data_IF_778145765897
#
_entry.id   IF_778145765897
#
_cell.length_a   1.000
_cell.length_b   1.000
_cell.length_c   1.000
_cell.angle_alpha   90.00
_cell.angle_beta   90.00
_cell.angle_gamma   90.00
#
_symmetry.space_group_name_H-M   'P 1'
#
loop_
_entity.id
_entity.type
_entity.pdbx_description
1 polymer ?
#
# COMPACT_ATOMS: atom_id res chain seq x y z
N UNK A 1 12.59 -20.21 -50.33
CA UNK A 1 13.03 -18.82 -49.63
C UNK A 1 12.78 -19.19 -48.01
N UNK A 2 13.80 -19.11 -47.08
CA UNK A 2 14.16 -19.20 -46.04
C UNK A 2 13.85 -17.77 -45.59
N UNK A 3 12.65 -17.76 -44.88
CA UNK A 3 12.29 -16.62 -43.91
C UNK A 3 12.74 -16.78 -42.64
N UNK A 4 13.84 -15.70 -42.22
CA UNK A 4 14.29 -15.71 -40.80
C UNK A 4 13.31 -16.04 -39.57
N UNK A 5 12.08 -16.04 -39.82
CA UNK A 5 11.17 -17.45 -38.83
C UNK A 5 11.22 -18.66 -38.57
N UNK A 6 12.03 -19.19 -39.64
CA UNK A 6 11.55 -20.43 -40.35
C UNK A 6 13.69 -20.60 -39.23
N UNK A 7 14.24 -19.93 -39.24
CA UNK A 7 16.02 -19.91 -39.16
C UNK A 7 15.64 -19.86 -37.18
N UNK A 8 15.03 -18.95 -36.99
CA UNK A 8 15.20 -18.73 -35.83
C UNK A 8 13.73 -19.98 -34.91
N UNK A 9 13.07 -20.80 -35.71
CA UNK A 9 12.37 -21.95 -34.99
C UNK A 9 13.38 -22.78 -34.51
N UNK A 10 14.28 -22.96 -35.62
CA UNK A 10 15.40 -24.32 -35.63
C UNK A 10 16.50 -23.71 -34.84
N UNK A 11 16.16 -23.20 -34.15
CA UNK A 11 17.04 -21.82 -32.97
C UNK A 11 16.58 -22.21 -31.17
N UNK A 12 15.43 -22.26 -31.65
CA UNK A 12 14.32 -22.74 -30.17
C UNK A 12 13.69 -21.31 -29.69
N UNK A 13 14.26 -19.80 -30.73
CA UNK A 13 13.58 -18.66 -30.08
C UNK A 13 12.52 -18.57 -30.33
N UNK A 14 11.19 -18.14 -28.57
CA UNK A 14 10.36 -17.99 -28.45
C UNK A 14 9.80 -16.87 -28.55
N UNK A 15 8.90 -15.95 -29.26
CA UNK A 15 8.07 -14.39 -28.98
C UNK A 15 8.49 -14.18 -27.75
N UNK A 16 8.30 -13.17 -27.05
CA UNK A 16 7.92 -12.85 -25.47
C UNK A 16 7.57 -11.60 -25.26
N UNK A 17 6.35 -11.41 -25.03
CA UNK A 17 5.99 -10.12 -24.38
C UNK A 17 7.31 -9.06 -23.94
N UNK A 18 7.36 -7.82 -24.19
CA UNK A 18 8.57 -6.65 -23.95
C UNK A 18 8.27 -6.38 -22.93
N UNK A 19 8.86 -6.89 -21.31
CA UNK A 19 8.96 -6.05 -20.35
C UNK A 19 9.51 -4.64 -20.20
N UNK A 20 8.93 -3.51 -19.98
CA UNK A 20 9.17 -2.19 -19.99
C UNK A 20 9.94 -2.37 -18.53
N UNK A 21 11.25 -1.81 -18.53
CA UNK A 21 12.29 -1.70 -17.83
C UNK A 21 12.55 -0.29 -17.88
N UNK A 22 11.98 0.44 -16.35
CA UNK A 22 12.13 1.84 -15.70
C UNK A 22 13.61 1.84 -15.48
N UNK A 23 14.77 2.84 -17.16
CA UNK A 23 16.05 3.48 -17.00
C UNK A 23 16.67 3.53 -15.62
N UNK A 24 15.59 5.18 -14.73
CA UNK A 24 15.76 5.29 -13.88
C UNK A 24 15.71 4.45 -12.64
N UNK A 25 14.97 2.98 -12.37
CA UNK A 25 14.66 2.68 -11.14
C UNK A 25 15.26 1.55 -11.01
N UNK A 26 16.08 0.90 -12.33
CA UNK A 26 17.32 -0.18 -12.40
C UNK A 26 18.82 0.62 -12.41
N UNK A 27 19.02 1.69 -12.41
CA UNK A 27 20.38 1.37 -12.44
C UNK A 27 21.40 1.46 -11.45
N UNK A 28 22.77 1.16 -11.55
CA UNK A 28 23.54 0.34 -10.90
C UNK A 28 23.44 1.05 -9.99
N UNK A 29 23.80 2.38 -9.63
CA UNK A 29 23.66 3.21 -9.00
C UNK A 29 23.17 2.64 -7.45
N UNK A 30 21.30 2.92 -8.22
CA UNK A 30 20.55 2.61 -7.01
C UNK A 30 20.01 1.27 -6.96
N UNK A 31 20.39 -0.06 -8.06
CA UNK A 31 20.67 -1.02 -6.82
C UNK A 31 22.28 -1.39 -6.13
N UNK A 32 23.11 -0.50 -6.01
CA UNK A 32 23.73 -0.40 -4.94
C UNK A 32 23.42 0.37 -3.57
N UNK A 33 22.41 1.28 -3.61
CA UNK A 33 22.00 2.03 -2.70
C UNK A 33 21.13 1.38 -2.07
N UNK A 34 20.32 0.10 -3.55
CA UNK A 34 19.16 -0.97 -2.44
C UNK A 34 19.92 -1.95 -1.60
N UNK A 35 21.24 -2.19 -2.15
CA UNK A 35 21.87 -3.09 -1.48
C UNK A 35 22.48 -2.47 -0.38
N UNK A 36 22.82 -1.48 -0.08
CA UNK A 36 23.50 -0.90 1.17
C UNK A 36 22.29 -0.60 2.22
N UNK A 37 21.49 0.28 1.80
CA UNK A 37 20.19 0.20 2.60
C UNK A 37 19.58 -1.38 3.30
N UNK A 38 19.07 -2.73 2.64
CA UNK A 38 18.98 -3.77 3.07
C UNK A 38 20.43 -4.29 3.59
N UNK A 39 21.85 -4.28 3.16
CA UNK A 39 22.67 -4.80 4.79
C UNK A 39 22.27 -3.93 5.69
N UNK A 40 22.12 -2.65 6.08
CA UNK A 40 21.73 -1.84 7.06
C UNK A 40 20.87 -2.56 8.11
N UNK A 41 19.41 -2.83 7.35
CA UNK A 41 18.19 -3.40 7.42
C UNK A 41 18.68 -4.43 8.52
N UNK A 42 19.20 -5.29 7.40
CA UNK A 42 19.30 -6.78 7.84
C UNK A 42 20.70 -6.55 9.31
N UNK A 43 21.55 -5.61 9.38
CA UNK A 43 22.04 -5.05 10.53
C UNK A 43 21.22 -4.51 11.97
N UNK A 44 20.52 -3.91 11.70
CA UNK A 44 19.98 -3.68 12.58
C UNK A 44 18.34 -4.61 13.25
N UNK A 45 18.36 -6.14 12.22
CA UNK A 45 17.64 -7.23 12.66
C UNK A 45 18.25 -8.10 13.59
N UNK A 46 19.60 -8.33 13.09
CA UNK A 46 20.69 -9.05 13.46
C UNK A 46 20.81 -8.31 15.29
N UNK A 47 21.13 -6.88 15.14
CA UNK A 47 21.26 -6.68 16.39
C UNK A 47 20.08 -6.96 17.44
N UNK A 48 18.96 -7.23 16.87
CA UNK A 48 17.62 -6.96 17.68
C UNK A 48 16.74 -6.08 17.94
N UNK A 49 17.43 -4.35 16.83
CA UNK A 49 16.78 -3.14 17.34
C UNK A 49 15.02 -3.62 16.48
N UNK A 50 14.37 -2.89 17.60
CA UNK A 50 13.04 -2.72 17.22
C UNK A 50 12.79 -1.81 15.78
N UNK A 51 12.39 -2.61 14.58
CA UNK A 51 11.87 -2.57 13.68
C UNK A 51 10.70 -2.19 13.66
N UNK A 52 10.36 -0.83 12.87
CA UNK A 52 8.41 -0.55 12.42
C UNK A 52 8.55 -0.29 11.05
N UNK A 53 7.59 -0.26 10.14
CA UNK A 53 8.07 -0.28 9.10
C UNK A 53 6.48 0.55 8.69
N UNK A 54 6.76 1.99 7.91
CA UNK A 54 5.45 2.48 8.06
C UNK A 54 5.32 3.15 6.38
N UNK A 55 4.03 3.33 6.24
CA UNK A 55 3.79 3.31 4.37
C UNK A 55 2.64 4.26 4.50
N UNK A 56 2.28 4.74 3.61
CA UNK A 56 0.88 5.42 3.41
C UNK A 56 0.32 4.98 2.49
N UNK A 57 -1.05 4.91 2.13
CA UNK A 57 -2.08 4.58 1.32
C UNK A 57 -2.68 5.31 1.09
N UNK A 58 -3.44 5.80 -0.47
CA UNK A 58 -4.15 7.00 -1.09
C UNK A 58 -5.66 5.79 -1.13
N UNK A 59 -7.02 5.93 -0.70
CA UNK A 59 -8.18 5.49 -1.51
C UNK A 59 -8.78 6.71 -2.05
N UNK A 60 -9.66 6.47 -3.11
CA UNK A 60 -10.31 7.30 -3.21
C UNK A 60 -11.67 6.16 -3.97
N UNK A 61 -13.44 6.73 -3.62
CA UNK A 61 -14.10 6.17 -4.38
C UNK A 61 -14.47 6.88 -5.51
N UNK A 62 -14.16 6.13 -6.87
CA UNK A 62 -14.51 6.85 -7.83
C UNK A 62 -15.48 5.67 -8.81
N UNK A 63 -16.95 6.24 -9.00
CA UNK A 63 -17.55 5.22 -9.59
C UNK A 63 -17.73 5.46 -11.02
N UNK A 64 -17.40 4.59 -12.36
CA UNK A 64 -18.04 5.08 -13.41
C UNK A 64 -19.20 3.72 -13.59
N UNK A 65 -20.38 4.01 -14.91
CA UNK A 65 -20.83 3.10 -15.37
C UNK A 65 -20.04 2.33 -16.64
N UNK A 66 -19.87 0.41 -16.37
CA UNK A 66 -19.07 -0.12 -17.07
C UNK A 66 -19.82 -0.30 -18.54
N UNK A 67 -21.06 -0.50 -18.43
CA UNK A 67 -22.04 -0.59 -19.52
C UNK A 67 -22.51 0.26 -20.34
N UNK A 68 -22.85 0.71 -21.37
CA UNK A 68 -23.74 1.71 -21.60
C UNK A 68 -24.19 1.50 -23.34
N UNK A 69 -24.91 1.91 -23.65
CA UNK A 69 -25.82 2.13 -25.35
C UNK A 69 -25.26 2.87 -26.01
N UNK A 70 -24.62 2.43 -27.57
CA UNK A 70 -24.25 3.41 -28.41
C UNK A 70 -25.17 2.84 -29.64
N UNK A 71 -24.74 3.81 -31.02
CA UNK A 71 -25.44 3.44 -32.48
C UNK A 71 -24.57 1.98 -32.72
N UNK A 72 -24.90 1.56 -33.54
CA UNK A 72 -23.80 0.27 -34.70
C UNK A 72 -22.90 0.72 -35.04
N UNK A 73 -21.88 0.57 -35.18
CA UNK A 73 -20.63 1.32 -35.60
C UNK A 73 -19.74 2.47 -34.68
N UNK A 74 -20.31 2.96 -33.68
CA UNK A 74 -19.36 3.88 -32.47
C UNK A 74 -19.82 3.09 -31.27
N UNK A 75 -18.39 3.90 -30.35
CA UNK A 75 -18.06 3.36 -29.14
C UNK A 75 -18.78 4.04 -28.40
N UNK A 76 -19.78 3.36 -27.42
CA UNK A 76 -20.42 3.74 -26.08
C UNK A 76 -19.52 4.64 -25.12
N UNK A 77 -19.21 6.17 -25.18
CA UNK A 77 -18.07 6.71 -24.63
C UNK A 77 -18.80 7.72 -23.44
N UNK A 78 -18.56 7.78 -22.08
CA UNK A 78 -18.59 8.92 -21.25
C UNK A 78 -17.47 10.03 -21.01
N UNK A 79 -17.77 11.32 -21.67
CA UNK A 79 -16.74 12.04 -21.39
C UNK A 79 -16.92 12.50 -19.88
N UNK A 80 -15.91 11.98 -18.53
CA UNK A 80 -16.01 12.65 -16.87
C UNK A 80 -14.62 13.24 -17.17
N UNK A 81 -14.71 14.39 -16.15
CA UNK A 81 -13.76 15.38 -15.66
C UNK A 81 -12.42 14.59 -15.00
N UNK A 82 -11.34 15.10 -14.83
CA UNK A 82 -10.38 14.03 -14.67
C UNK A 82 -9.88 14.40 -13.37
N UNK A 83 -11.38 14.75 -12.18
CA UNK A 83 -11.46 14.55 -11.28
C UNK A 83 -11.79 12.58 -10.50
N UNK A 84 -10.59 12.45 -9.96
CA UNK A 84 -10.27 11.66 -8.98
C UNK A 84 -11.23 12.49 -7.67
N UNK A 85 -12.19 11.35 -7.41
CA UNK A 85 -12.86 12.05 -5.84
C UNK A 85 -11.55 12.43 -4.56
N UNK A 86 -12.25 12.91 -3.83
CA UNK A 86 -11.36 13.03 -2.43
C UNK A 86 -10.97 12.00 -2.19
N UNK A 87 -9.05 11.82 -1.58
CA UNK A 87 -8.93 10.88 -1.29
C UNK A 87 -9.13 10.99 0.44
N UNK A 88 -8.72 9.61 0.70
CA UNK A 88 -8.62 9.30 2.18
C UNK A 88 -7.53 8.39 2.66
N UNK A 89 -6.45 8.99 3.31
CA UNK A 89 -5.35 8.65 3.37
C UNK A 89 -4.93 7.88 4.62
N UNK A 90 -4.47 6.65 4.46
CA UNK A 90 -4.18 5.72 5.79
C UNK A 90 -2.58 5.93 5.85
N UNK A 91 -2.49 6.51 6.54
CA UNK A 91 -0.97 6.53 7.37
C UNK A 91 -1.07 5.17 8.52
N UNK A 92 -0.17 4.16 8.06
CA UNK A 92 -0.27 2.89 9.19
C UNK A 92 0.98 2.45 9.40
N UNK A 93 1.77 2.32 10.52
CA UNK A 93 2.88 1.94 11.19
C UNK A 93 2.65 0.40 11.85
N UNK A 94 3.11 -0.56 11.07
CA UNK A 94 3.58 -1.75 11.46
C UNK A 94 4.68 -2.64 12.08
N UNK A 95 4.92 -3.35 13.10
CA UNK A 95 5.76 -4.35 13.20
C UNK A 95 5.81 -5.67 13.43
N UNK A 96 6.40 -6.21 13.74
CA UNK A 96 6.86 -8.18 13.50
C UNK A 96 6.55 -8.30 15.19
N UNK A 97 6.51 -7.37 16.07
CA UNK A 97 6.58 -7.72 17.40
C UNK A 97 4.97 -7.38 18.13
N UNK A 98 4.58 -6.32 17.37
CA UNK A 98 3.14 -5.84 17.97
C UNK A 98 1.89 -5.92 16.91
N UNK A 99 2.60 -6.14 15.93
CA UNK A 99 1.70 -6.22 14.54
C UNK A 99 1.38 -4.31 14.32
N UNK A 100 0.35 -4.31 14.48
CA UNK A 100 -0.42 -2.81 14.25
C UNK A 100 0.48 -2.08 15.70
N UNK A 101 1.22 -0.84 15.11
CA UNK A 101 1.39 0.06 16.00
C UNK A 101 0.70 1.11 16.51
N UNK A 102 0.16 2.01 15.46
CA UNK A 102 -0.74 2.84 15.31
C UNK A 102 -1.41 2.94 13.73
N UNK A 103 -2.22 3.75 13.54
CA UNK A 103 -2.94 4.24 12.12
C UNK A 103 -3.52 4.85 12.39
N UNK A 104 -3.44 6.79 11.37
CA UNK A 104 -4.21 7.69 11.44
C UNK A 104 -4.99 7.58 9.57
N UNK A 105 -6.07 7.85 10.14
CA UNK A 105 -6.71 8.27 8.53
C UNK A 105 -6.52 10.14 8.19
N UNK A 106 -6.32 10.64 7.35
CA UNK A 106 -6.10 11.93 7.26
C UNK A 106 -7.28 11.94 5.71
N UNK A 107 -7.99 13.19 5.80
CA UNK A 107 -8.64 12.97 4.42
C UNK A 107 -7.80 14.64 3.62
N UNK A 108 -7.88 14.38 2.17
CA UNK A 108 -6.79 15.62 1.27
C UNK A 108 -5.51 15.12 1.20
N UNK A 109 -4.68 16.37 0.97
CA UNK A 109 -3.78 16.31 0.72
C UNK A 109 -2.57 16.73 2.36
N UNK A 110 -1.59 16.05 2.43
CA UNK A 110 -0.99 15.69 3.48
C UNK A 110 0.77 16.84 3.28
N UNK A 111 0.91 17.72 4.36
CA UNK A 111 2.03 18.64 4.10
C UNK A 111 3.06 17.37 5.06
N UNK A 112 4.53 18.25 4.30
CA UNK A 112 5.81 17.19 5.12
C UNK A 112 5.79 17.21 6.57
N UNK A 113 5.10 18.66 7.23
CA UNK A 113 5.35 18.31 8.72
C UNK A 113 4.32 17.77 9.23
N UNK A 114 3.40 17.53 8.95
CA UNK A 114 2.52 16.64 9.34
C UNK A 114 2.56 14.84 9.38
N UNK A 115 3.36 14.55 8.64
CA UNK A 115 3.86 13.51 8.09
C UNK A 115 5.61 13.60 9.11
N UNK A 116 6.10 14.16 9.19
CA UNK A 116 7.62 14.62 10.45
C UNK A 116 6.74 14.23 11.68
N UNK A 117 5.93 15.38 11.88
CA UNK A 117 5.17 15.01 13.66
C UNK A 117 4.22 13.58 13.66
N UNK A 118 4.44 12.90 12.59
CA UNK A 118 3.57 11.42 12.70
C UNK A 118 4.35 10.71 12.91
N UNK A 119 6.06 10.64 12.87
CA UNK A 119 6.69 9.60 13.07
C UNK A 119 7.13 9.66 14.25
N UNK A 120 7.11 11.18 15.08
CA UNK A 120 7.24 11.22 16.38
C UNK A 120 5.99 10.79 16.99
N UNK A 121 5.16 10.56 16.42
CA UNK A 121 4.10 9.85 17.18
C UNK A 121 3.83 7.94 17.30
N UNK A 122 4.62 8.22 15.91
CA UNK A 122 5.00 6.15 16.26
C UNK A 122 6.27 6.55 16.98
N UNK A 123 7.18 6.77 17.04
CA UNK A 123 7.94 6.43 18.30
C UNK A 123 7.57 6.57 19.64
N UNK A 124 6.43 7.50 19.85
CA UNK A 124 6.07 7.72 21.07
C UNK A 124 5.46 6.40 21.59
N UNK A 125 4.68 6.10 20.83
CA UNK A 125 3.15 4.88 20.13
C UNK A 125 4.42 3.62 20.72
N UNK A 126 5.55 3.42 20.27
CA UNK A 126 6.55 2.55 20.26
C UNK A 126 6.78 2.47 21.64
N UNK A 127 7.37 3.17 22.04
CA UNK A 127 8.06 3.59 23.50
C UNK A 127 7.24 3.47 24.56
N UNK A 128 5.16 3.55 24.45
CA UNK A 128 4.76 3.53 25.38
C UNK A 128 4.13 2.09 25.61
N UNK A 129 4.27 0.99 24.63
CA UNK A 129 4.00 -0.48 24.57
C UNK A 129 4.80 -0.97 25.31
N UNK A 130 4.09 -1.84 26.68
CA UNK A 130 4.58 -2.59 27.14
C UNK A 130 5.75 -3.71 27.44
N UNK A 131 5.69 -4.48 25.51
CA UNK A 131 6.07 -5.37 25.04
C UNK A 131 7.80 -4.57 25.20
N UNK A 132 7.99 -3.28 24.35
CA UNK A 132 9.12 -2.55 24.24
C UNK A 132 9.83 -2.23 25.93
N UNK A 133 8.96 -1.53 26.94
CA UNK A 133 9.85 -1.38 28.44
C UNK A 133 10.10 -3.08 28.56
N UNK A 134 9.26 -3.98 28.71
CA UNK A 134 10.16 -5.57 28.74
C UNK A 134 11.51 -5.79 28.20
N UNK A 135 11.08 -5.72 26.72
CA UNK A 135 11.93 -6.38 26.15
C UNK A 135 13.44 -5.83 25.20
N UNK A 136 13.10 -4.64 25.00
CA UNK A 136 13.98 -3.53 24.32
C UNK A 136 14.25 -2.18 25.04
N UNK A 137 14.01 -2.27 25.89
CA UNK A 137 14.82 -1.23 27.00
C UNK A 137 15.77 -0.65 26.55
N UNK A 138 16.66 -0.37 26.17
CA UNK A 138 17.97 0.16 25.69
C UNK A 138 18.16 -0.03 24.05
N UNK A 139 17.49 -0.11 23.61
CA UNK A 139 17.99 -0.85 22.52
C UNK A 139 17.28 0.11 21.37
N UNK A 140 17.51 0.26 20.03
CA UNK A 140 17.34 1.50 19.00
C UNK A 140 16.24 1.24 18.60
N UNK A 141 15.32 2.41 18.51
CA UNK A 141 13.98 2.23 17.32
C UNK A 141 14.28 2.27 16.35
N UNK A 142 14.02 1.70 15.12
CA UNK A 142 14.16 1.95 13.59
C UNK A 142 13.21 1.59 12.78
N UNK A 143 12.73 3.13 12.38
CA UNK A 143 11.39 3.41 11.31
C UNK A 143 11.78 3.28 9.86
N UNK A 144 11.61 2.85 9.31
CA UNK A 144 11.77 2.21 8.15
C UNK A 144 10.85 2.47 6.96
N UNK A 145 10.33 3.88 6.35
CA UNK A 145 9.75 4.31 5.79
C UNK A 145 9.29 3.59 4.40
N UNK A 146 8.52 3.80 3.36
CA UNK A 146 8.15 3.66 1.80
C UNK A 146 8.78 1.97 1.60
N UNK A 147 8.91 0.82 2.91
CA UNK A 147 9.11 0.18 2.58
C UNK A 147 8.04 -0.81 2.98
N UNK A 148 6.29 -0.83 3.12
CA UNK A 148 5.68 -1.52 3.59
C UNK A 148 5.80 -3.44 3.33
N UNK A 149 5.58 -3.71 4.22
CA UNK A 149 5.48 -5.51 4.61
C UNK A 149 4.20 -5.72 3.41
N UNK A 150 3.86 -6.67 2.45
CA UNK A 150 2.81 -6.85 2.00
C UNK A 150 1.36 -7.05 2.52
N UNK A 151 1.62 -6.48 4.37
CA UNK A 151 0.29 -6.90 4.50
C UNK A 151 -0.98 -5.73 4.42
N UNK A 152 -0.10 -4.70 3.45
CA UNK A 152 -0.92 -3.49 3.17
C UNK A 152 -1.87 -3.72 2.10
N UNK A 153 -1.22 -5.07 0.95
CA UNK A 153 -2.00 -5.70 0.28
C UNK A 153 -3.42 -6.11 0.58
N UNK A 154 -3.37 -6.88 1.80
CA UNK A 154 -4.81 -7.71 2.83
C UNK A 154 -5.30 -6.31 3.02
N UNK A 155 -4.95 -5.54 3.66
CA UNK A 155 -5.44 -4.15 4.05
C UNK A 155 -6.62 -3.69 2.87
N UNK A 156 -5.81 -3.58 1.93
CA UNK A 156 -6.40 -2.89 0.20
C UNK A 156 -7.54 -3.50 0.32
N UNK A 157 -7.38 -5.22 -0.09
CA UNK A 157 -8.36 -5.84 -0.29
C UNK A 157 -9.30 -6.37 0.54
N UNK A 158 -9.05 -6.08 2.03
CA UNK A 158 -10.24 -6.26 3.34
C UNK A 158 -11.12 -5.15 2.49
N UNK A 159 -10.69 -3.68 2.41
CA UNK A 159 -11.53 -2.29 1.89
C UNK A 159 -11.91 -2.09 1.15
N UNK A 160 -11.58 -3.27 -0.16
CA UNK A 160 -12.35 -3.49 -1.19
C UNK A 160 -13.54 -4.03 -1.46
N UNK A 161 -13.29 -5.41 -0.05
CA UNK A 161 -14.34 -6.16 -0.12
C UNK A 161 -15.40 -5.52 0.60
N UNK A 162 -15.13 -4.66 1.55
CA UNK A 162 -16.28 -3.83 2.47
C UNK A 162 -16.94 -3.28 1.40
N UNK A 163 -16.28 -2.47 0.60
CA UNK A 163 -16.87 -1.92 -0.16
C UNK A 163 -17.77 -2.21 -1.27
N UNK A 164 -17.26 -3.45 -1.57
CA UNK A 164 -17.92 -3.93 -2.20
C UNK A 164 -19.92 -4.54 -1.78
N UNK A 165 -19.46 -4.54 -0.69
CA UNK A 165 -20.69 -5.63 0.44
C UNK A 165 -21.66 -4.17 0.65
N UNK A 166 -21.20 -2.92 0.90
CA UNK A 166 -21.80 -1.32 1.18
C UNK A 166 -21.78 -0.89 -0.54
N UNK A 167 -22.04 -1.33 -1.46
CA UNK A 167 -22.07 -0.96 -3.13
C UNK A 167 -23.59 -0.04 -3.17
N UNK A 168 -25.01 -0.25 -2.14
CA UNK A 168 -25.65 0.63 -2.32
C UNK A 168 -25.19 2.05 -1.55
N UNK A 169 -24.86 2.01 -0.49
CA UNK A 169 -24.67 3.05 0.44
C UNK A 169 -23.46 4.32 -0.20
N UNK A 170 -22.91 3.74 -1.73
CA UNK A 170 -22.35 4.42 -2.18
C UNK A 170 -22.83 5.99 -2.79
N UNK A 171 -24.82 4.91 -3.08
CA UNK A 171 -25.36 6.16 -3.79
C UNK A 171 -26.53 6.82 -3.04
N UNK A 172 -26.11 6.31 -2.00
CA UNK A 172 -27.36 7.20 -0.89
C UNK A 172 -26.69 8.03 0.16
N UNK A 173 -27.59 9.13 0.07
CA UNK A 173 -26.56 10.71 0.62
C UNK A 173 -27.17 10.03 2.42
N UNK A 174 -28.60 9.68 2.60
CA UNK A 174 -28.45 9.57 4.12
C UNK A 174 -28.76 11.04 4.74
N UNK A 175 -28.36 10.78 6.05
CA UNK A 175 -28.52 12.52 6.73
C UNK A 175 -27.38 12.87 6.32
N UNK A 176 -26.72 12.97 5.87
CA UNK A 176 -25.23 13.55 5.62
C UNK A 176 -25.50 15.10 4.62
N UNK A 177 -24.97 16.16 3.88
CA UNK A 177 -25.02 17.15 3.66
C UNK A 177 -25.01 16.95 2.03
N UNK A 178 -23.91 16.24 1.40
CA UNK A 178 -23.45 15.84 0.30
C UNK A 178 -23.21 13.95 0.14
N UNK A 179 -23.78 13.68 -0.93
CA UNK A 179 -23.24 12.50 -1.16
C UNK A 179 -21.71 12.58 -1.12
N UNK A 180 -20.80 13.73 -0.73
CA UNK A 180 -19.35 13.04 -1.11
C UNK A 180 -18.87 13.24 0.71
N UNK A 181 -19.29 13.72 1.59
CA UNK A 181 -19.41 13.65 2.94
C UNK A 181 -19.49 11.91 3.33
N UNK A 182 -21.11 11.67 2.37
CA UNK A 182 -21.46 10.63 2.86
C UNK A 182 -20.25 9.11 2.05
N UNK A 183 -20.02 9.32 1.09
CA UNK A 183 -18.76 8.28 0.67
C UNK A 183 -17.55 8.59 1.82
N UNK A 184 -17.26 9.40 2.05
CA UNK A 184 -16.21 9.66 2.83
C UNK A 184 -15.44 9.45 4.11
N UNK A 185 -16.84 9.34 4.89
CA UNK A 185 -17.16 8.70 5.68
C UNK A 185 -17.76 6.84 5.60
N UNK A 186 -18.27 6.79 4.66
CA UNK A 186 -18.12 5.57 4.01
C UNK A 186 -16.57 4.70 4.03
N UNK A 187 -15.76 5.17 3.69
CA UNK A 187 -14.41 4.89 2.98
C UNK A 187 -13.52 4.79 4.79
N UNK A 188 -14.18 5.76 5.49
CA UNK A 188 -13.24 5.87 6.58
C UNK A 188 -13.86 4.21 7.65
N UNK A 189 -15.14 4.54 7.72
CA UNK A 189 -15.66 3.09 8.57
C UNK A 189 -15.10 1.90 7.57
N UNK A 190 -15.10 1.80 6.53
CA UNK A 190 -14.48 0.56 5.64
C UNK A 190 -12.68 0.94 5.99
N UNK A 191 -12.07 1.68 6.07
CA UNK A 191 -10.85 1.23 7.08
C UNK A 191 -10.63 1.46 7.74
N UNK A 192 -11.48 1.72 9.33
CA UNK A 192 -11.91 0.81 10.87
C UNK A 192 -12.15 -0.34 10.80
N UNK A 193 -12.89 -0.61 10.33
CA UNK A 193 -13.40 -2.43 10.26
C UNK A 193 -12.67 -3.21 9.66
N UNK A 194 -11.51 -2.40 8.68
CA UNK A 194 -10.66 -2.95 8.04
C UNK A 194 -9.11 -3.54 8.62
N UNK A 195 -9.02 -2.43 9.63
CA UNK A 195 -8.23 -2.41 10.40
C UNK A 195 -7.19 -3.36 11.26
N UNK A 196 -8.30 -4.34 12.13
CA UNK A 196 -7.93 -5.49 13.19
C UNK A 196 -7.31 -6.72 11.99
N UNK A 197 -7.60 -6.31 10.88
CA UNK A 197 -7.17 -7.59 9.38
C UNK A 197 -5.24 -7.46 9.95
N UNK A 198 -4.52 -6.17 10.09
CA UNK A 198 -3.31 -6.42 10.25
C UNK A 198 -2.93 -6.73 11.71
N UNK A 199 -2.91 -8.18 12.01
CA UNK A 199 -2.13 -9.01 13.22
C UNK A 199 -0.63 -9.16 13.44
N UNK A 200 -0.67 -9.01 14.61
CA UNK A 200 1.12 -9.48 14.49
C UNK A 200 1.36 -10.74 13.80
N UNK A 201 0.16 -11.84 13.80
CA UNK A 201 0.68 -13.38 12.68
C UNK A 201 0.83 -12.90 11.39
N UNK A 202 -0.10 -11.83 10.57
CA UNK A 202 0.16 -11.34 9.21
C UNK A 202 1.24 -10.52 8.86
N UNK A 203 1.99 -9.55 9.95
CA UNK A 203 3.30 -9.21 9.73
C UNK A 203 4.66 -9.76 10.00
N UNK A 204 4.47 -11.17 10.96
CA UNK A 204 5.98 -11.82 10.66
C UNK A 204 5.44 -13.32 9.57
N UNK A 205 4.35 -13.20 9.36
CA UNK A 205 4.05 -14.13 7.80
C UNK A 205 5.14 -13.48 6.77
N UNK A 206 4.44 -12.05 6.36
CA UNK A 206 4.66 -11.44 5.78
C UNK A 206 6.16 -10.84 5.23
N UNK A 207 6.43 -10.58 6.78
CA UNK A 207 7.85 -10.37 6.38
C UNK A 207 9.29 -11.49 6.27
N UNK A 208 8.81 -12.87 7.17
CA UNK A 208 9.10 -13.94 6.25
C UNK A 208 9.29 -14.10 5.18
N UNK A 209 8.05 -14.58 4.83
CA UNK A 209 8.24 -14.56 3.30
C UNK A 209 9.06 -13.61 2.31
N UNK A 210 9.12 -12.27 2.85
CA UNK A 210 10.13 -11.20 2.06
C UNK A 210 11.75 -12.03 2.22
N UNK A 211 12.04 -12.36 3.90
CA UNK A 211 13.60 -12.77 3.42
C UNK A 211 13.67 -14.05 3.21
N UNK A 212 13.08 -14.91 2.76
CA UNK A 212 13.36 -16.23 1.72
C UNK A 212 12.85 -16.15 0.48
N UNK A 213 13.12 -14.43 -0.66
CA UNK A 213 13.05 -14.67 -1.90
C UNK A 213 14.59 -14.80 -2.15
N UNK A 214 15.30 -16.05 -2.10
CA UNK A 214 16.90 -15.47 -2.70
C UNK A 214 16.32 -15.80 -4.18
#
# INVERSE_FOLDING_TARGET
MQTISLHLLGMVYTCKQVRIEPDTCNNDMNKEKRRAFAAKLKQHQQEGDFVVYYDETNYNLYCKRSRGRSKPGTRASTVLPPSKGPNLQIKCAVSAELGLVCYRLEQGCIKMDENAAYVETIYQAVKMNAAWQDNFAGKRVVIVLDNAPSCFSVLKSRIKGYLAHHTADMFERGEYRTFLERRMVLLEDAAHESMPCISQSLVIEVLFCQENVE
#
